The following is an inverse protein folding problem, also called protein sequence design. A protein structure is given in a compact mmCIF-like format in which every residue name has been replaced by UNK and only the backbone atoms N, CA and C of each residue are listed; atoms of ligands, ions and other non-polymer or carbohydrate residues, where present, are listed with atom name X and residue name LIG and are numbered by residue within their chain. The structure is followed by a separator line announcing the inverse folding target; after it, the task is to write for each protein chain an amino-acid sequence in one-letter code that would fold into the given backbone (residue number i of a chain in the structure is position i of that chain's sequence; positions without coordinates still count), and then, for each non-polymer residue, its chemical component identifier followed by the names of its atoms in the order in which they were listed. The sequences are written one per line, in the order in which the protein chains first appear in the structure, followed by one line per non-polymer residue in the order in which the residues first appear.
data_IF_133142135686
#
_entry.id   IF_133142135686
#
_cell.length_a   1.000
_cell.length_b   1.000
_cell.length_c   1.000
_cell.angle_alpha   90.00
_cell.angle_beta   90.00
_cell.angle_gamma   90.00
#
_symmetry.space_group_name_H-M   'P 1'
#
loop_
_entity.id
_entity.type
_entity.pdbx_description
1 polymer ?
#
# COMPACT_ATOMS: atom_id res chain seq x y z
N UNK A 1 -0.28 -14.47 -13.57
CA UNK A 1 1.07 -14.69 -13.06
C UNK A 1 0.97 -14.17 -11.80
N UNK A 2 0.88 -12.94 -11.75
CA UNK A 2 1.13 -12.27 -10.18
C UNK A 2 0.14 -12.83 -9.03
N UNK A 3 -1.41 -12.91 -9.34
CA UNK A 3 -2.51 -13.69 -9.09
C UNK A 3 -1.92 -14.86 -8.07
N UNK A 4 -1.54 -15.69 -9.20
CA UNK A 4 -1.31 -16.95 -8.91
C UNK A 4 0.07 -17.59 -7.97
N UNK A 5 0.96 -16.27 -7.94
CA UNK A 5 2.21 -16.66 -7.16
C UNK A 5 1.79 -16.09 -6.00
N UNK A 6 0.82 -15.14 -5.93
CA UNK A 6 0.43 -14.90 -4.51
C UNK A 6 -0.42 -15.88 -4.23
N UNK A 7 -1.46 -16.56 -4.28
CA UNK A 7 -2.25 -17.89 -3.89
C UNK A 7 -1.16 -18.98 -3.62
N UNK A 8 -0.46 -19.10 -4.42
CA UNK A 8 0.50 -19.80 -3.93
C UNK A 8 1.37 -20.08 -2.73
N UNK A 9 1.84 -18.85 -2.38
CA UNK A 9 2.63 -18.17 -1.52
C UNK A 9 1.58 -18.34 -0.33
N UNK A 10 0.48 -17.81 -0.63
CA UNK A 10 -0.36 -17.76 0.76
C UNK A 10 -1.95 -18.66 0.12
N UNK A 11 -1.51 -20.05 0.19
CA UNK A 11 -2.75 -21.06 -0.15
C UNK A 11 -3.94 -20.96 0.14
N UNK A 12 -3.90 -20.00 1.78
CA UNK A 12 -5.42 -19.88 2.21
C UNK A 12 -5.40 -18.46 2.92
N UNK A 13 -6.78 -18.34 2.94
CA UNK A 13 -7.44 -17.18 3.04
C UNK A 13 -6.75 -16.50 4.43
N UNK A 14 -6.67 -17.21 5.78
CA UNK A 14 -6.17 -17.05 7.30
C UNK A 14 -4.57 -16.30 7.11
N UNK A 15 -3.83 -17.20 6.15
CA UNK A 15 -1.93 -16.71 5.61
C UNK A 15 -1.93 -15.27 5.16
N UNK A 16 -3.13 -15.23 4.06
CA UNK A 16 -3.19 -14.11 3.14
C UNK A 16 -3.61 -12.61 4.24
N UNK A 17 -4.47 -13.09 5.32
CA UNK A 17 -5.14 -12.25 5.88
C UNK A 17 -4.13 -11.61 6.95
N UNK A 18 -2.97 -12.59 7.43
CA UNK A 18 -2.30 -12.42 8.82
C UNK A 18 -0.84 -12.09 7.58
N UNK A 19 -0.92 -12.06 6.58
CA UNK A 19 0.55 -11.19 5.88
C UNK A 19 0.18 -9.85 5.24
N UNK A 20 -0.93 -9.52 4.95
CA UNK A 20 -1.62 -8.24 4.85
C UNK A 20 -2.59 -7.62 6.35
N UNK A 21 -1.81 -7.74 7.04
CA UNK A 21 -2.69 -7.07 8.52
C UNK A 21 -1.65 -5.39 9.22
N UNK A 22 -2.57 -5.45 10.09
CA UNK A 22 -2.12 -4.24 11.21
C UNK A 22 -0.42 -4.34 10.91
N UNK A 23 0.60 -5.38 10.90
CA UNK A 23 1.76 -5.69 11.07
C UNK A 23 2.84 -4.92 10.11
N UNK A 24 1.81 -4.77 9.09
CA UNK A 24 2.58 -3.79 7.76
C UNK A 24 2.45 -2.13 8.06
N UNK A 25 1.86 -1.79 8.86
CA UNK A 25 1.21 -0.61 9.38
C UNK A 25 2.65 0.44 9.24
N UNK A 26 3.52 0.23 10.01
CA UNK A 26 4.87 0.86 10.78
C UNK A 26 5.74 0.82 9.50
N UNK A 27 5.98 0.37 8.53
CA UNK A 27 6.79 -0.56 7.48
C UNK A 27 6.04 0.96 6.18
N UNK A 28 4.99 0.65 6.02
CA UNK A 28 4.20 1.59 5.08
C UNK A 28 3.79 3.12 5.45
N UNK A 29 4.19 2.81 6.45
CA UNK A 29 3.81 4.79 6.86
C UNK A 29 5.28 5.46 6.87
N UNK A 30 6.80 4.44 7.10
CA UNK A 30 7.76 4.92 6.85
C UNK A 30 7.90 5.13 5.45
N UNK A 31 7.78 4.30 4.29
CA UNK A 31 7.60 4.18 2.94
C UNK A 31 6.37 4.37 2.10
N UNK A 32 6.05 5.30 1.56
CA UNK A 32 4.77 5.49 0.90
C UNK A 32 5.11 5.23 -0.29
N UNK A 33 6.34 4.83 -1.00
CA UNK A 33 6.28 4.45 -2.34
C UNK A 33 6.15 3.11 -2.58
N UNK A 34 6.60 2.39 -0.87
CA UNK A 34 6.27 0.71 -0.73
C UNK A 34 4.89 0.79 -0.82
N UNK A 35 4.72 1.47 -0.19
CA UNK A 35 2.69 1.23 -0.03
C UNK A 35 1.70 1.35 -1.31
N UNK A 36 2.10 2.09 -2.50
CA UNK A 36 1.34 2.67 -3.69
C UNK A 36 1.98 2.05 -4.50
N UNK A 37 3.44 1.05 -4.57
CA UNK A 37 3.75 0.98 -6.04
C UNK A 37 4.21 -0.41 -5.75
N UNK A 38 3.70 -1.19 -4.62
CA UNK A 38 4.64 -2.41 -4.55
C UNK A 38 3.69 -3.30 -5.20
N UNK A 39 3.75 -4.56 -5.18
CA UNK A 39 3.26 -5.57 -6.16
C UNK A 39 2.49 -6.11 -4.87
N UNK A 40 1.35 -5.61 -4.95
CA UNK A 40 0.24 -5.70 -3.37
C UNK A 40 -1.23 -6.25 -4.66
N UNK A 41 -1.74 -7.12 -3.88
CA UNK A 41 -3.06 -7.51 -4.32
C UNK A 41 -4.28 -6.52 -3.99
N UNK A 42 -5.01 -6.43 -4.77
CA UNK A 42 -6.19 -5.57 -4.59
C UNK A 42 -7.34 -6.00 -3.94
N UNK A 43 -8.46 -5.37 -3.44
CA UNK A 43 -9.65 -5.91 -2.52
C UNK A 43 -10.43 -7.06 -3.37
N UNK A 44 -10.53 -6.64 -4.76
CA UNK A 44 -11.17 -8.11 -5.81
C UNK A 44 -10.23 -9.28 -6.28
N UNK A 45 -9.03 -9.12 -5.63
CA UNK A 45 -7.98 -10.04 -5.45
C UNK A 45 -8.06 -11.10 -4.44
N UNK A 46 -8.75 -10.68 -3.41
CA UNK A 46 -8.84 -11.78 -2.08
C UNK A 46 -10.48 -12.67 -3.05
N UNK A 47 -11.36 -12.04 -3.17
CA UNK A 47 -12.32 -12.88 -3.30
C UNK A 47 -11.82 -13.73 -4.52
N UNK A 48 -11.44 -13.36 -5.71
CA UNK A 48 -10.60 -14.43 -6.55
C UNK A 48 -9.94 -15.04 -6.23
N UNK A 49 -9.23 -15.37 -5.01
CA UNK A 49 -8.20 -16.05 -4.69
C UNK A 49 -8.94 -16.90 -3.54
N UNK A 50 -9.76 -16.78 -2.66
CA UNK A 50 -10.35 -16.85 -1.79
C UNK A 50 -11.85 -17.53 -1.57
N UNK A 51 -12.23 -16.92 -2.60
CA UNK A 51 -14.03 -17.03 -2.77
C UNK A 51 -15.09 -15.68 -1.98
N UNK A 52 -16.20 -15.67 -2.22
CA UNK A 52 -16.87 -14.77 -1.98
C UNK A 52 -16.68 -14.47 -0.67
N UNK A 53 -16.69 -13.06 -0.06
CA UNK A 53 -17.15 -12.48 1.01
C UNK A 53 -15.44 -12.07 1.69
N UNK A 54 -14.45 -13.06 1.09
CA UNK A 54 -13.25 -12.63 2.13
C UNK A 54 -12.67 -11.66 1.92
N UNK A 55 -13.08 -10.42 0.69
CA UNK A 55 -12.35 -9.33 0.64
C UNK A 55 -13.54 -8.17 1.43
N UNK A 56 -14.50 -8.53 1.98
CA UNK A 56 -15.49 -7.83 2.51
C UNK A 56 -15.48 -8.68 3.86
N UNK A 57 -14.89 -9.56 4.73
CA UNK A 57 -13.94 -9.65 5.33
C UNK A 57 -13.26 -9.12 5.88
N UNK A 58 -11.65 -9.35 4.86
CA UNK A 58 -10.86 -8.77 5.63
C UNK A 58 -10.93 -6.98 5.68
N UNK A 59 -11.66 -6.44 4.85
CA UNK A 59 -11.70 -4.94 5.10
C UNK A 59 -12.62 -4.57 6.19
N UNK A 60 -13.88 -5.15 6.89
CA UNK A 60 -14.52 -5.16 7.96
C UNK A 60 -12.92 -6.05 9.56
N UNK A 61 -12.15 -6.63 9.11
CA UNK A 61 -11.08 -7.01 9.84
C UNK A 61 -10.48 -6.02 10.33
N UNK A 62 -10.10 -5.20 9.40
CA UNK A 62 -9.15 -4.31 9.62
C UNK A 62 -9.92 -2.71 9.99
N UNK A 63 -11.24 -2.82 9.60
CA UNK A 63 -12.00 -1.65 10.46
C UNK A 63 -11.89 -1.76 11.70
N UNK A 64 -12.54 -2.88 12.24
CA UNK A 64 -12.62 -3.35 13.64
C UNK A 64 -11.22 -3.14 14.06
N UNK A 65 -9.45 -2.52 13.97
CA UNK A 65 -8.64 -2.80 14.58
C UNK A 65 -8.81 -0.92 14.50
N UNK A 66 -9.36 -0.12 13.82
CA UNK A 66 -9.96 1.42 14.18
C UNK A 66 -10.83 1.44 15.40
N UNK A 67 -11.95 0.82 15.09
CA UNK A 67 -13.02 0.82 16.40
C UNK A 67 -11.86 0.53 17.91
N UNK A 68 -11.12 -0.76 18.37
CA UNK A 68 -10.24 -0.70 18.73
C UNK A 68 -9.68 0.45 19.74
N UNK A 69 -9.11 1.46 18.34
CA UNK A 69 -7.94 2.55 18.41
C UNK A 69 -8.67 3.56 19.22
N UNK A 70 -9.78 3.78 18.67
CA UNK A 70 -10.44 4.73 19.01
C UNK A 70 -11.64 5.27 20.00
N UNK A 71 -11.39 4.16 20.97
CA UNK A 71 -11.94 4.18 22.64
C UNK A 71 -13.21 4.91 22.50
N UNK A 72 -14.39 4.49 21.42
CA UNK A 72 -15.50 4.79 21.74
C UNK A 72 -16.16 4.45 23.06
N UNK A 73 -17.53 5.05 23.35
CA UNK A 73 -18.40 3.87 24.61
C UNK A 73 -18.97 3.16 23.92
N UNK A 74 -19.21 2.99 22.84
CA UNK A 74 -20.27 1.70 22.49
C UNK A 74 -19.37 1.21 20.94
N UNK A 75 -18.48 -0.17 20.67
CA UNK A 75 -18.14 -0.52 19.86
C UNK A 75 -18.62 -0.29 18.40
N UNK A 76 -18.86 -0.89 17.90
CA UNK A 76 -18.89 -0.86 16.07
C UNK A 76 -20.05 -1.79 15.97
N UNK A 77 -21.21 -1.39 15.67
CA UNK A 77 -22.27 -2.38 14.98
C UNK A 77 -21.76 -3.12 14.03
N UNK A 78 -21.88 -4.36 14.22
CA UNK A 78 -21.35 -5.91 13.16
C UNK A 78 -22.07 -5.61 12.31
N UNK A 79 -23.48 -5.46 12.30
CA UNK A 79 -24.39 -5.22 10.78
C UNK A 79 -24.03 -4.59 10.27
N UNK A 80 -24.03 -2.64 10.72
CA UNK A 80 -23.50 -1.77 10.26
C UNK A 80 -22.44 -2.03 8.92
N UNK A 81 -21.18 -2.94 10.12
CA UNK A 81 -20.06 -2.93 9.76
C UNK A 81 -20.19 -3.83 8.27
N UNK A 82 -20.49 -4.94 8.64
CA UNK A 82 -20.57 -5.65 7.72
C UNK A 82 -21.68 -5.27 5.81
N UNK A 83 -22.07 -4.43 6.54
CA UNK A 83 -23.38 -4.05 5.21
C UNK A 83 -22.54 -2.68 4.30
N UNK A 84 -21.95 -2.01 5.55
CA UNK A 84 -20.23 -0.77 5.04
C UNK A 84 -19.27 -1.51 4.20
N UNK A 85 -18.16 -2.77 4.82
CA UNK A 85 -17.49 -3.76 3.91
C UNK A 85 -17.77 -4.30 2.98
N UNK A 86 -19.35 -4.82 2.64
CA UNK A 86 -19.58 -5.09 1.13
C UNK A 86 -19.97 -3.59 0.03
N UNK A 87 -20.38 -2.65 0.58
CA UNK A 87 -20.38 -1.65 -0.67
C UNK A 87 -19.09 -0.83 -0.64
N UNK A 88 -18.57 -0.81 1.00
CA UNK A 88 -16.71 -0.56 0.48
C UNK A 88 -15.89 -1.28 -0.63
N UNK A 89 -15.92 -2.63 -0.73
CA UNK A 89 -15.28 -3.89 -1.54
C UNK A 89 -16.07 -3.65 -3.04
N UNK A 90 -17.46 -3.13 -3.07
CA UNK A 90 -18.04 -3.04 -3.98
C UNK A 90 -17.74 -1.72 -4.85
N UNK A 91 -17.78 -0.63 -4.38
CA UNK A 91 -17.35 0.54 -4.79
C UNK A 91 -15.62 1.01 -5.19
N UNK A 92 -14.83 0.00 -4.01
CA UNK A 92 -13.29 0.81 -4.30
C UNK A 92 -12.47 -0.86 -4.67
N UNK A 93 -13.16 -1.75 -5.09
CA UNK A 93 -12.22 -3.15 -5.20
C UNK A 93 -11.01 -2.93 -6.18
N UNK A 94 -10.47 -2.22 -6.41
CA UNK A 94 -9.57 -2.19 -7.17
C UNK A 94 -8.33 -1.41 -6.23
N UNK A 95 -8.48 -0.94 -5.04
CA UNK A 95 -7.37 -0.65 -3.95
C UNK A 95 -6.56 -1.75 -3.49
N UNK A 96 -5.46 -1.56 -3.69
CA UNK A 96 -4.67 -2.41 -2.93
C UNK A 96 -4.84 -2.84 -1.43
N UNK A 97 -3.95 -3.66 -1.03
CA UNK A 97 -4.30 -4.18 0.52
C UNK A 97 -3.05 -3.17 1.35
N UNK A 98 -2.04 -2.91 0.62
CA UNK A 98 -1.09 -2.24 1.39
C UNK A 98 -1.79 -0.76 1.47
N UNK A 99 -1.86 -0.10 0.41
CA UNK A 99 -3.04 0.87 0.42
C UNK A 99 -4.54 1.17 1.56
N UNK A 100 -5.04 0.12 1.65
CA UNK A 100 -5.89 0.31 2.50
C UNK A 100 -5.37 0.18 4.05
N UNK A 101 -4.14 -0.49 3.71
CA UNK A 101 -3.42 -0.74 5.53
C UNK A 101 -3.02 0.65 5.75
N UNK A 102 -2.30 1.77 4.52
CA UNK A 102 -2.18 2.49 5.16
C UNK A 102 -2.81 3.50 5.21
N UNK A 103 -3.73 3.42 4.45
CA UNK A 103 -5.33 3.63 5.19
C UNK A 103 -5.54 3.93 6.78
N UNK A 104 -5.62 2.77 6.97
CA UNK A 104 -6.27 2.54 8.66
C UNK A 104 -5.05 2.76 9.79
N UNK A 105 -3.78 2.97 9.07
CA UNK A 105 -2.57 3.53 9.80
C UNK A 105 -2.77 4.80 10.18
N UNK A 106 -3.04 5.91 8.89
CA UNK A 106 -3.02 7.27 8.89
C UNK A 106 -3.94 7.90 9.74
N UNK A 107 -5.63 7.02 9.62
CA UNK A 107 -7.04 7.08 10.17
C UNK A 107 -6.42 6.77 11.95
N UNK A 108 -5.72 5.78 12.37
CA UNK A 108 -5.46 5.58 14.04
C UNK A 108 -4.57 6.93 14.28
N UNK A 109 -3.91 7.45 13.67
CA UNK A 109 -2.93 8.29 14.12
C UNK A 109 -3.80 10.12 13.67
N UNK A 110 -5.21 9.87 13.74
CA UNK A 110 -6.32 11.02 13.47
C UNK A 110 -6.15 11.77 12.65
N UNK A 111 -5.13 11.67 11.28
CA UNK A 111 -5.21 12.13 10.08
C UNK A 111 -6.44 12.59 9.59
N UNK A 112 -7.30 11.85 9.62
CA UNK A 112 -8.81 12.09 9.20
C UNK A 112 -9.71 12.61 10.06
N UNK A 113 -9.73 12.81 11.72
CA UNK A 113 -10.60 13.24 12.38
C UNK A 113 -10.53 12.09 13.46
N UNK A 114 -11.53 11.85 13.91
CA UNK A 114 -12.03 10.83 14.79
C UNK A 114 -13.49 10.69 15.03
N UNK A 115 -13.93 9.90 16.00
CA UNK A 115 -15.02 9.44 16.10
C UNK A 115 -15.92 9.74 17.52
N UNK A 116 -17.41 10.48 17.09
CA UNK A 116 -18.04 11.06 18.73
C UNK A 116 -19.11 9.92 19.41
N UNK A 117 -18.52 9.46 20.12
CA UNK A 117 -19.53 8.65 20.71
C UNK A 117 -19.68 7.26 20.37
N UNK A 118 -19.48 6.96 18.75
CA UNK A 118 -19.93 5.83 18.40
C UNK A 118 -19.16 5.89 17.19
N UNK A 119 -18.65 4.34 16.88
CA UNK A 119 -18.16 4.03 15.71
C UNK A 119 -18.95 4.23 14.31
N UNK A 120 -18.60 5.08 13.59
CA UNK A 120 -19.51 5.69 12.33
C UNK A 120 -18.72 5.08 11.50
N UNK A 121 -19.49 4.12 10.15
CA UNK A 121 -18.97 4.24 8.99
C UNK A 121 -18.97 4.79 8.12
N UNK A 122 -19.76 6.08 8.36
CA UNK A 122 -19.85 7.37 7.69
C UNK A 122 -18.34 8.37 7.42
N UNK A 123 -18.19 8.06 8.97
CA UNK A 123 -16.95 8.79 9.22
C UNK A 123 -15.66 8.06 8.46
N UNK A 124 -15.87 6.56 8.38
CA UNK A 124 -14.75 6.04 7.48
C UNK A 124 -14.87 6.21 6.12
N UNK A 125 -15.81 6.14 5.07
CA UNK A 125 -16.20 6.68 4.20
C UNK A 125 -15.90 7.87 3.74
N UNK A 126 -15.94 8.75 4.33
CA UNK A 126 -15.60 10.46 3.96
C UNK A 126 -13.67 10.43 4.36
N UNK A 127 -13.43 9.82 5.46
CA UNK A 127 -11.67 9.60 5.44
C UNK A 127 -11.04 9.36 4.42
N UNK A 128 -11.96 8.02 3.75
CA UNK A 128 -11.35 7.41 3.11
C UNK A 128 -11.73 8.25 1.28
N UNK A 129 -12.15 8.95 1.14
CA UNK A 129 -12.68 10.24 -0.05
C UNK A 129 -11.51 10.83 0.05
N UNK A 130 -11.15 11.22 1.59
CA UNK A 130 -10.01 12.59 1.68
C UNK A 130 -8.22 11.83 1.72
N UNK A 131 -8.66 10.33 1.72
CA UNK A 131 -6.76 9.40 1.47
C UNK A 131 -7.07 9.36 -0.35
N UNK A 132 -7.73 8.63 -1.32
CA UNK A 132 -7.72 9.04 -1.91
C UNK A 132 -7.27 10.16 -2.98
N UNK A 133 -7.78 11.57 -2.38
CA UNK A 133 -7.00 12.79 -2.82
C UNK A 133 -5.54 12.89 -2.85
N UNK A 134 -5.64 12.66 -1.04
CA UNK A 134 -3.79 12.66 -0.92
C UNK A 134 -3.27 11.71 -1.51
N UNK A 135 -3.66 10.22 -2.08
CA UNK A 135 -2.75 9.28 -2.47
C UNK A 135 -2.58 9.58 -3.93
N UNK A 136 -3.50 10.08 -4.48
CA UNK A 136 -3.48 11.23 -5.62
C UNK A 136 -2.40 12.02 -6.23
N UNK A 137 -1.83 12.68 -5.14
CA UNK A 137 -1.38 13.91 -5.43
C UNK A 137 0.43 13.43 -4.65
N UNK A 138 0.30 12.38 -3.50
CA UNK A 138 1.43 11.65 -3.37
C UNK A 138 2.13 10.59 -3.70
N UNK A 139 1.09 9.89 -5.49
CA UNK A 139 1.52 8.96 -6.09
C UNK A 139 2.22 10.12 -7.21
N UNK A 140 1.67 11.54 -7.66
CA UNK A 140 2.48 12.61 -9.01
C UNK A 140 3.79 12.37 -8.42
N UNK A 141 3.69 12.81 -6.89
CA UNK A 141 5.48 13.62 -6.15
C UNK A 141 6.36 12.33 -6.50
N UNK A 142 5.93 10.75 -6.38
CA UNK A 142 7.06 9.80 -6.13
C UNK A 142 7.33 9.62 -7.60
N UNK A 143 6.18 9.48 -8.68
CA UNK A 143 6.36 9.32 -9.65
C UNK A 143 7.43 10.23 -10.01
N UNK A 144 7.11 11.50 -10.41
CA UNK A 144 8.07 12.66 -10.15
C UNK A 144 9.56 12.64 -10.15
N UNK A 145 9.66 11.78 -8.73
CA UNK A 145 10.89 11.57 -8.10
C UNK A 145 11.80 10.73 -8.87
N UNK A 146 11.23 9.74 -9.34
CA UNK A 146 11.76 8.48 -9.85
C UNK A 146 11.92 9.16 -11.35
N UNK A 147 11.01 9.96 -11.93
CA UNK A 147 11.13 10.48 -13.77
C UNK A 147 13.14 10.97 -13.33
N UNK A 148 12.76 11.49 -12.47
CA UNK A 148 13.70 12.66 -12.26
C UNK A 148 15.42 11.89 -12.09
N UNK A 149 15.25 10.80 -10.76
CA UNK A 149 16.61 9.82 -11.02
C UNK A 149 16.69 9.24 -11.89
N UNK A 150 15.92 9.04 -12.86
CA UNK A 150 16.40 8.31 -13.89
C UNK A 150 16.81 8.90 -14.76
N UNK A 151 16.55 10.32 -14.78
CA UNK A 151 17.40 10.79 -16.07
C UNK A 151 18.73 11.34 -15.41
N UNK A 152 18.58 11.36 -14.20
CA UNK A 152 20.11 11.96 -13.32
C UNK A 152 21.08 10.77 -13.71
N UNK A 153 20.39 9.42 -13.54
CA UNK A 153 21.30 8.44 -13.70
C UNK A 153 22.00 7.95 -15.52
N UNK A 154 20.92 8.80 -16.29
CA UNK A 154 21.12 8.60 -17.67
C UNK A 154 22.10 9.59 -18.02
N UNK A 155 22.01 10.53 -17.58
CA UNK A 155 22.85 12.03 -17.50
C UNK A 155 24.45 11.81 -16.74
N UNK A 156 24.34 10.84 -16.12
CA UNK A 156 25.30 10.49 -15.27
C UNK A 156 26.85 10.45 -16.20
N UNK A 157 28.23 10.77 -15.75
CA UNK A 157 28.85 10.65 -16.76
C UNK A 157 29.46 8.78 -16.98
N UNK A 158 29.31 7.96 -17.75
CA UNK A 158 30.22 6.50 -17.76
C UNK A 158 31.21 6.96 -17.74
N UNK A 159 32.37 6.83 -16.17
CA UNK A 159 33.71 6.37 -15.52
C UNK A 159 34.29 5.79 -16.76
N UNK A 160 34.42 6.62 -18.37
CA UNK A 160 35.55 6.03 -18.81
C UNK A 160 36.56 5.49 -18.42
N UNK A 161 37.08 4.23 -17.77
CA UNK A 161 38.50 4.03 -18.04
C UNK A 161 38.54 3.77 -18.88
N UNK A 162 39.25 4.75 -19.62
CA UNK A 162 40.30 4.37 -20.63
C UNK A 162 41.51 4.43 -20.52
N UNK A 163 41.83 2.49 -20.07
CA UNK A 163 42.79 2.05 -19.98
C UNK A 163 43.72 2.23 -21.05
N UNK A 164 44.68 3.37 -21.36
CA UNK A 164 45.44 3.47 -23.09
C UNK A 164 45.49 2.21 -23.45
N UNK A 165 45.53 1.99 -24.73
CA UNK A 165 45.75 0.63 -25.50
C UNK A 165 47.47 0.54 -25.27
N UNK A 166 47.80 -1.31 -24.63
CA UNK A 166 49.06 -1.33 -24.26
C UNK A 166 50.01 -0.74 -25.08
N UNK A 167 50.34 -0.66 -26.84
CA UNK A 167 51.01 -0.32 -27.44
C UNK A 167 51.61 1.19 -26.90
N UNK A 168 50.14 2.37 -26.34
CA UNK A 168 50.81 3.47 -25.77
C UNK A 168 51.22 3.30 -24.42
N UNK A 169 51.34 2.56 -23.79
CA UNK A 169 52.21 2.26 -22.54
C UNK A 169 53.43 2.07 -22.88
N UNK A 170 53.80 1.08 -23.54
CA UNK A 170 55.50 1.21 -24.25
C UNK A 170 55.86 2.20 -24.88
N UNK A 171 55.38 3.04 -25.41
CA UNK A 171 56.12 4.25 -25.85
C UNK A 171 56.05 5.66 -24.83
N UNK A 172 55.21 5.30 -23.89
CA UNK A 172 55.87 6.26 -22.74
C UNK A 172 56.60 5.85 -21.63
N UNK A 173 57.20 4.41 -21.90
CA UNK A 173 58.28 3.82 -20.81
C UNK A 173 59.71 4.18 -21.33
N UNK A 174 59.62 4.64 -22.88
CA UNK A 174 61.16 4.66 -23.76
C UNK A 174 61.84 6.43 -23.57
N UNK A 175 62.12 6.45 -22.43
CA UNK A 175 64.12 6.73 -21.53
C UNK A 175 64.17 7.19 -20.33
#
# INVERSE_FOLDING_TARGET
MMLSAIKQRYPTFSQASAAYSTSLQPILLADLDKAYSEKSPTLSDLERMYGYGSSALWVKTQLLTIDFASSTKEGADENALNEFSGLFVGQYHYIKLTEFILFVARFKLGRYGKFYGYFDTITVGEAFRKFLRERSDELEVIIRRRNNQAQEQRQAPVERNHQPPDDLRAKLNLK
#
